data_IF_192697780747
#
_entry.id   IF_192697780747
#
_cell.length_a   1.000
_cell.length_b   1.000
_cell.length_c   1.000
_cell.angle_alpha   90.00
_cell.angle_beta   90.00
_cell.angle_gamma   90.00
#
_symmetry.space_group_name_H-M   'P 1'
#
loop_
_entity.id
_entity.type
_entity.pdbx_description
1 polymer ?
#
# COMPACT_ATOMS: atom_id res chain seq x y z
N UNK A 1 -65.45 -16.12 24.75
CA UNK A 1 -65.55 -16.05 22.80
C UNK A 1 -64.73 -14.67 22.57
N UNK A 2 -63.58 -14.88 22.53
CA UNK A 2 -62.72 -14.01 21.91
C UNK A 2 -62.31 -14.28 20.66
N UNK A 3 -63.15 -13.27 19.11
CA UNK A 3 -62.60 -13.74 17.95
C UNK A 3 -61.38 -12.51 17.66
N UNK A 4 -60.55 -13.27 17.11
CA UNK A 4 -59.05 -13.00 16.08
C UNK A 4 -59.70 -12.00 14.95
N UNK A 5 -59.47 -10.95 14.90
CA UNK A 5 -59.50 -10.13 13.17
C UNK A 5 -58.20 -10.54 12.96
N UNK A 6 -57.80 -10.92 11.76
CA UNK A 6 -56.63 -11.29 10.66
C UNK A 6 -56.08 -9.90 10.67
N UNK A 7 -54.76 -9.86 10.51
CA UNK A 7 -54.11 -8.73 9.86
C UNK A 7 -53.65 -9.63 8.45
N UNK A 8 -53.97 -8.67 7.70
CA UNK A 8 -53.14 -9.25 6.27
C UNK A 8 -51.39 -8.80 6.37
N UNK A 9 -50.93 -10.21 5.70
CA UNK A 9 -50.18 -10.35 5.51
C UNK A 9 -49.20 -9.42 4.18
N UNK A 10 -48.90 -8.51 3.97
CA UNK A 10 -48.31 -7.91 2.63
C UNK A 10 -47.18 -8.46 2.03
N UNK A 11 -47.32 -8.96 1.13
CA UNK A 11 -46.27 -10.10 0.22
C UNK A 11 -45.50 -8.88 -0.53
N UNK A 12 -44.24 -8.49 0.14
CA UNK A 12 -43.62 -7.61 -0.68
C UNK A 12 -42.02 -8.17 0.14
N UNK A 13 -41.33 -8.98 -0.65
CA UNK A 13 -39.99 -9.56 -0.02
C UNK A 13 -39.47 -10.01 -0.74
N UNK A 14 -39.54 -9.94 -1.99
CA UNK A 14 -38.79 -10.71 -3.79
C UNK A 14 -38.00 -9.42 -4.47
N UNK A 15 -37.95 -7.92 -3.85
CA UNK A 15 -37.25 -7.36 -4.84
C UNK A 15 -35.45 -7.05 -3.98
N UNK A 16 -35.27 -7.55 -3.06
CA UNK A 16 -34.09 -7.28 -2.08
C UNK A 16 -33.40 -8.38 -2.06
N UNK A 17 -33.97 -9.59 -3.02
CA UNK A 17 -32.88 -10.56 -2.80
C UNK A 17 -32.20 -10.69 -4.44
N UNK A 18 -32.49 -10.03 -5.39
CA UNK A 18 -32.41 -9.66 -6.96
C UNK A 18 -31.08 -8.93 -6.74
N UNK A 19 -31.40 -7.60 -6.15
CA UNK A 19 -30.37 -6.58 -6.18
C UNK A 19 -29.07 -6.72 -5.27
N UNK A 20 -29.34 -7.38 -4.36
CA UNK A 20 -28.49 -8.18 -3.47
C UNK A 20 -27.51 -9.39 -3.92
N UNK A 21 -28.14 -10.06 -4.87
CA UNK A 21 -27.68 -11.08 -5.54
C UNK A 21 -26.70 -10.23 -7.06
N UNK A 22 -27.22 -9.76 -7.42
CA UNK A 22 -26.48 -8.75 -8.27
C UNK A 22 -25.35 -7.75 -8.06
N UNK A 23 -25.39 -7.06 -7.18
CA UNK A 23 -24.15 -6.90 -6.04
C UNK A 23 -22.96 -7.43 -5.80
N UNK A 24 -23.39 -8.92 -5.05
CA UNK A 24 -22.65 -9.91 -4.83
C UNK A 24 -21.92 -10.38 -6.11
N UNK A 25 -22.57 -10.93 -7.39
CA UNK A 25 -22.12 -11.06 -8.55
C UNK A 25 -20.94 -10.22 -9.22
N UNK A 26 -21.27 -8.66 -8.72
CA UNK A 26 -20.04 -7.59 -8.86
C UNK A 26 -18.92 -7.92 -8.52
N UNK A 27 -19.34 -7.97 -6.70
CA UNK A 27 -18.02 -7.80 -6.00
C UNK A 27 -17.64 -8.85 -6.02
N UNK A 28 -17.66 -10.02 -6.35
CA UNK A 28 -16.85 -11.87 -6.65
C UNK A 28 -16.18 -11.30 -8.24
N UNK A 29 -16.56 -10.86 -9.28
CA UNK A 29 -16.40 -10.35 -10.79
C UNK A 29 -14.82 -9.65 -10.25
N UNK A 30 -15.01 -8.57 -9.38
CA UNK A 30 -13.86 -7.55 -9.20
C UNK A 30 -12.94 -8.18 -8.49
N UNK A 31 -13.16 -8.99 -7.43
CA UNK A 31 -12.31 -9.90 -6.53
C UNK A 31 -11.24 -10.92 -7.58
N UNK A 32 -11.88 -11.39 -8.16
CA UNK A 32 -11.44 -12.60 -9.76
C UNK A 32 -10.90 -11.58 -10.34
N UNK A 33 -11.13 -10.47 -11.10
CA UNK A 33 -10.26 -9.24 -11.90
C UNK A 33 -9.21 -9.15 -11.13
N UNK A 34 -8.98 -8.32 -9.72
CA UNK A 34 -8.03 -8.30 -9.03
C UNK A 34 -7.03 -9.55 -8.62
N UNK A 35 -7.64 -10.76 -8.71
CA UNK A 35 -6.88 -11.86 -9.03
C UNK A 35 -5.76 -12.31 -9.92
N UNK A 36 -7.12 -12.25 -11.01
CA UNK A 36 -6.06 -12.22 -12.17
C UNK A 36 -5.57 -11.06 -12.56
N UNK A 37 -5.51 -9.79 -12.39
CA UNK A 37 -4.59 -8.75 -12.52
C UNK A 37 -3.09 -8.98 -11.72
N UNK A 38 -3.16 -9.40 -10.74
CA UNK A 38 -2.11 -9.67 -9.80
C UNK A 38 -1.10 -10.83 -10.14
N UNK A 39 -2.11 -11.87 -11.23
CA UNK A 39 -1.15 -12.90 -11.49
C UNK A 39 -0.41 -12.19 -12.76
N UNK A 40 -1.04 -11.49 -13.91
CA UNK A 40 -0.77 -11.38 -14.88
C UNK A 40 0.78 -10.20 -14.68
N UNK A 41 0.37 -9.52 -13.36
CA UNK A 41 1.76 -8.63 -13.01
C UNK A 41 2.91 -9.08 -12.58
N UNK A 42 2.74 -10.20 -11.74
CA UNK A 42 3.38 -11.74 -11.36
C UNK A 42 4.48 -11.85 -12.53
N UNK A 43 3.86 -12.35 -13.32
CA UNK A 43 4.32 -13.09 -14.45
C UNK A 43 4.73 -12.37 -15.30
N UNK A 44 4.41 -11.43 -15.93
CA UNK A 44 5.11 -10.21 -16.69
C UNK A 44 6.87 -10.20 -16.15
N UNK A 45 6.39 -9.72 -15.03
CA UNK A 45 7.90 -9.29 -13.70
C UNK A 45 8.61 -10.38 -13.96
N UNK A 46 8.41 -11.68 -13.94
CA UNK A 46 9.19 -12.28 -13.59
C UNK A 46 9.91 -13.24 -14.98
N UNK A 47 8.87 -12.83 -16.03
CA UNK A 47 9.61 -12.95 -17.70
C UNK A 47 10.56 -12.14 -17.79
N UNK A 48 10.15 -10.49 -17.83
CA UNK A 48 11.18 -9.23 -17.46
C UNK A 48 12.34 -9.40 -17.60
N UNK A 49 12.38 -10.19 -15.71
CA UNK A 49 13.76 -10.93 -14.97
C UNK A 49 14.22 -11.59 -15.85
N UNK A 50 13.72 -12.92 -16.49
CA UNK A 50 14.24 -14.22 -17.38
C UNK A 50 14.61 -12.88 -18.30
N UNK A 51 14.49 -12.36 -19.19
CA UNK A 51 14.94 -11.70 -20.37
C UNK A 51 16.48 -10.96 -19.97
N UNK A 52 16.38 -10.07 -19.02
CA UNK A 52 17.20 -9.43 -18.19
C UNK A 52 18.87 -10.27 -17.95
N UNK A 53 18.57 -11.59 -16.93
CA UNK A 53 19.29 -12.61 -16.73
C UNK A 53 19.70 -13.09 -18.15
N UNK A 54 18.90 -13.60 -18.91
CA UNK A 54 19.44 -13.97 -20.30
C UNK A 54 20.01 -13.17 -21.08
N UNK A 55 19.68 -11.82 -21.26
CA UNK A 55 20.65 -10.96 -22.30
C UNK A 55 22.17 -10.60 -21.38
N UNK A 56 22.01 -10.28 -20.10
CA UNK A 56 23.49 -10.44 -19.45
C UNK A 56 24.34 -12.08 -19.65
N UNK A 57 23.61 -12.91 -19.71
CA UNK A 57 24.78 -13.99 -20.50
C UNK A 57 24.94 -14.25 -21.35
N UNK A 58 24.20 -13.68 -22.40
CA UNK A 58 24.27 -13.46 -23.93
C UNK A 58 25.71 -12.66 -23.88
N UNK A 59 25.56 -11.43 -23.31
CA UNK A 59 26.61 -10.51 -23.08
C UNK A 59 27.90 -10.68 -22.52
N UNK A 60 27.83 -12.06 -21.77
CA UNK A 60 29.57 -12.51 -21.35
C UNK A 60 30.05 -13.54 -22.07
N UNK A 61 28.81 -13.85 -22.45
CA UNK A 61 29.28 -15.07 -23.86
C UNK A 61 29.92 -14.49 -25.01
N UNK A 62 29.76 -13.27 -25.43
CA UNK A 62 29.84 -12.85 -26.79
C UNK A 62 29.30 -12.77 -27.80
N UNK A 63 28.07 -13.20 -27.30
CA UNK A 63 26.87 -13.66 -28.21
C UNK A 63 26.24 -12.63 -28.95
N UNK A 64 27.07 -12.49 -30.12
CA UNK A 64 26.43 -11.37 -31.28
C UNK A 64 24.73 -11.59 -31.64
N UNK A 65 23.53 -10.41 -31.36
CA UNK A 65 22.46 -10.90 -31.85
C UNK A 65 22.23 -10.90 -33.31
N UNK A 66 22.94 -11.62 -34.02
CA UNK A 66 22.21 -11.82 -35.68
C UNK A 66 20.60 -11.76 -35.37
N UNK A 67 19.73 -11.36 -36.17
CA UNK A 67 18.73 -11.44 -36.17
C UNK A 67 17.87 -12.70 -36.00
N UNK A 68 18.39 -13.67 -36.60
CA UNK A 68 18.24 -15.39 -36.20
C UNK A 68 17.77 -15.54 -34.25
N UNK A 69 19.08 -14.97 -33.99
CA UNK A 69 19.24 -14.88 -32.55
C UNK A 69 17.60 -14.14 -31.60
N UNK A 70 17.22 -13.00 -32.71
CA UNK A 70 16.11 -12.46 -31.27
C UNK A 70 14.96 -13.15 -31.28
N UNK A 71 14.78 -13.35 -32.39
CA UNK A 71 13.32 -14.54 -32.63
C UNK A 71 13.58 -15.76 -31.71
N UNK A 72 14.69 -16.45 -31.33
CA UNK A 72 14.96 -17.81 -30.22
C UNK A 72 14.89 -17.34 -29.08
N UNK A 73 15.32 -15.45 -28.72
CA UNK A 73 15.20 -15.04 -27.92
C UNK A 73 13.50 -15.10 -27.32
N UNK A 74 12.95 -14.15 -27.97
CA UNK A 74 11.61 -14.12 -27.75
C UNK A 74 10.79 -15.67 -27.57
N UNK A 75 11.06 -16.59 -28.28
CA UNK A 75 10.66 -18.24 -28.12
C UNK A 75 10.80 -18.49 -26.67
N UNK A 76 12.09 -18.30 -26.64
CA UNK A 76 12.28 -18.95 -25.28
C UNK A 76 11.54 -18.09 -23.96
N UNK A 77 11.71 -16.33 -24.05
CA UNK A 77 10.98 -15.69 -22.93
C UNK A 77 9.46 -15.98 -23.29
N UNK A 78 8.82 -16.39 -24.12
CA UNK A 78 6.95 -16.88 -24.50
C UNK A 78 7.13 -18.37 -23.42
N UNK A 79 7.77 -19.05 -23.91
CA UNK A 79 8.13 -20.34 -23.21
C UNK A 79 8.17 -20.29 -22.03
N UNK A 80 9.33 -19.66 -21.47
CA UNK A 80 9.12 -19.04 -20.24
C UNK A 80 8.28 -18.35 -18.91
N UNK A 81 7.82 -17.83 -19.91
CA UNK A 81 6.44 -16.38 -19.16
C UNK A 81 4.92 -17.77 -19.04
N UNK A 82 5.24 -18.79 -20.19
CA UNK A 82 4.12 -19.73 -20.27
C UNK A 82 3.85 -20.49 -19.03
N UNK A 83 5.11 -21.12 -19.26
CA UNK A 83 5.48 -22.13 -17.78
C UNK A 83 5.76 -21.26 -16.18
N UNK A 84 6.08 -20.38 -16.12
CA UNK A 84 5.00 -19.04 -14.85
C UNK A 84 4.07 -19.04 -14.47
N UNK A 85 3.13 -18.96 -16.10
CA UNK A 85 1.96 -19.01 -15.86
C UNK A 85 0.96 -19.87 -15.42
N UNK A 86 1.41 -21.09 -15.60
CA UNK A 86 1.11 -22.35 -15.70
C UNK A 86 1.44 -22.88 -14.42
N UNK A 87 2.25 -22.96 -13.52
CA UNK A 87 3.00 -22.57 -12.22
C UNK A 87 1.66 -22.26 -11.74
N UNK A 88 1.58 -21.16 -11.84
CA UNK A 88 1.24 -19.85 -11.04
C UNK A 88 -0.74 -20.27 -10.71
N UNK A 89 -1.45 -20.92 -11.94
CA UNK A 89 -2.53 -21.78 -11.83
C UNK A 89 -2.91 -23.03 -11.27
N UNK A 90 -1.61 -24.01 -11.55
CA UNK A 90 -1.92 -25.16 -11.09
C UNK A 90 -1.25 -25.76 -9.81
N UNK A 91 -0.22 -25.41 -9.45
CA UNK A 91 0.60 -24.95 -8.25
C UNK A 91 -0.14 -24.29 -7.06
N UNK A 92 0.59 -22.82 -7.57
CA UNK A 92 -0.13 -22.28 -6.62
C UNK A 92 -1.02 -21.24 -6.08
N UNK A 93 -1.87 -21.31 -7.35
CA UNK A 93 -2.83 -20.86 -6.71
C UNK A 93 -4.16 -21.93 -6.47
N UNK A 94 -4.06 -23.26 -7.00
CA UNK A 94 -4.69 -24.47 -6.52
C UNK A 94 -4.31 -24.35 -5.31
N UNK A 95 -3.00 -24.91 -4.76
CA UNK A 95 -2.65 -25.00 -3.22
C UNK A 95 -3.11 -24.09 -2.03
N UNK A 96 -3.19 -23.02 -2.72
CA UNK A 96 -3.94 -21.90 -2.03
C UNK A 96 -5.15 -21.86 -1.31
N UNK A 97 -6.12 -22.33 -2.47
CA UNK A 97 -7.20 -21.68 -2.41
C UNK A 97 -7.88 -23.26 -1.67
N UNK A 98 -7.02 -24.51 -1.67
CA UNK A 98 -7.53 -25.46 -0.97
C UNK A 98 -6.62 -24.80 0.56
N UNK A 99 -5.85 -24.71 0.65
CA UNK A 99 -5.43 -24.29 2.03
C UNK A 99 -6.39 -23.49 2.77
N UNK A 100 -7.01 -22.26 2.08
CA UNK A 100 -8.26 -21.30 2.43
C UNK A 100 -9.45 -22.27 2.86
N UNK A 101 -9.77 -23.20 2.00
CA UNK A 101 -10.58 -23.65 1.84
C UNK A 101 -11.02 -24.65 3.44
N UNK A 102 -9.73 -25.25 3.34
CA UNK A 102 -9.54 -26.09 4.64
C UNK A 102 -10.01 -25.09 5.76
N UNK A 103 -8.92 -24.06 5.92
CA UNK A 103 -8.78 -22.63 6.95
C UNK A 103 -10.35 -22.48 7.74
N UNK A 104 -11.54 -22.29 6.19
CA UNK A 104 -12.27 -21.36 6.63
C UNK A 104 -13.63 -22.48 6.83
N UNK A 105 -13.29 -23.77 6.37
CA UNK A 105 -14.37 -25.12 6.84
C UNK A 105 -14.04 -25.33 8.32
N UNK A 106 -13.01 -25.17 8.70
CA UNK A 106 -12.15 -25.28 10.04
C UNK A 106 -13.04 -24.25 11.77
N UNK A 107 -12.66 -22.93 10.74
CA UNK A 107 -13.37 -21.93 11.40
C UNK A 107 -14.61 -21.79 11.15
N UNK A 108 -15.33 -22.27 10.22
CA UNK A 108 -17.25 -22.34 10.48
C UNK A 108 -17.42 -23.75 11.55
N UNK A 109 -16.27 -24.32 12.11
CA UNK A 109 -16.71 -25.38 13.16
C UNK A 109 -16.30 -25.35 14.29
N UNK A 110 -15.32 -24.24 14.82
CA UNK A 110 -14.92 -23.09 16.24
C UNK A 110 -14.53 -21.92 15.62
N UNK A 111 -15.64 -21.03 15.68
CA UNK A 111 -15.86 -19.64 15.66
C UNK A 111 -14.71 -18.87 16.53
N UNK A 112 -14.24 -19.45 18.06
CA UNK A 112 -13.29 -18.73 19.14
C UNK A 112 -12.05 -18.76 18.42
N UNK A 113 -11.12 -19.50 17.74
CA UNK A 113 -9.78 -19.81 17.09
C UNK A 113 -9.86 -18.76 16.21
N UNK A 114 -9.49 -17.87 16.09
CA UNK A 114 -8.28 -16.29 15.57
C UNK A 114 -7.71 -17.21 14.60
N UNK A 115 -8.04 -17.37 13.30
CA UNK A 115 -6.79 -18.41 12.67
C UNK A 115 -6.64 -17.26 11.27
N UNK A 116 -5.29 -17.55 11.20
CA UNK A 116 -4.65 -17.04 10.23
C UNK A 116 -3.91 -18.18 9.22
N UNK A 117 -3.98 -18.26 7.99
CA UNK A 117 -3.63 -19.38 7.37
C UNK A 117 -1.98 -19.17 7.38
N UNK A 118 -1.31 -18.08 7.92
CA UNK A 118 -0.13 -17.41 7.87
C UNK A 118 1.45 -18.74 7.63
N UNK A 119 1.85 -20.01 8.37
CA UNK A 119 2.56 -20.90 8.10
C UNK A 119 2.32 -21.76 7.16
N UNK A 120 1.08 -22.10 6.92
CA UNK A 120 0.66 -22.96 5.40
C UNK A 120 0.68 -21.88 4.58
N UNK A 121 0.04 -20.80 4.62
CA UNK A 121 0.14 -19.99 2.75
C UNK A 121 1.56 -19.43 3.19
N UNK A 122 2.80 -19.76 4.05
CA UNK A 122 4.38 -19.28 4.01
C UNK A 122 4.61 -20.50 3.13
N UNK A 123 4.61 -21.75 4.01
CA UNK A 123 4.94 -22.76 3.29
C UNK A 123 5.06 -23.11 1.93
N UNK A 124 3.53 -23.14 1.31
CA UNK A 124 3.11 -23.07 -0.32
C UNK A 124 4.09 -21.46 -0.78
N UNK A 125 3.76 -20.41 -0.75
CA UNK A 125 4.96 -19.53 -1.25
C UNK A 125 6.33 -19.77 -1.17
N UNK A 126 6.95 -20.76 -0.51
CA UNK A 126 8.53 -21.03 -0.55
C UNK A 126 8.22 -21.80 -1.69
N UNK A 127 7.14 -23.12 -1.53
CA UNK A 127 7.02 -24.13 -2.61
C UNK A 127 7.31 -23.74 -3.84
N UNK A 128 6.35 -22.73 -3.69
CA UNK A 128 6.45 -21.96 -5.40
C UNK A 128 7.65 -20.88 -5.87
N UNK A 129 8.78 -20.35 -5.23
CA UNK A 129 9.48 -19.84 -5.06
C UNK A 129 10.46 -20.68 -5.61
N UNK A 130 10.45 -22.27 -5.08
CA UNK A 130 11.66 -23.23 -5.11
C UNK A 130 10.84 -23.87 -6.82
N UNK A 131 9.90 -24.14 -6.75
CA UNK A 131 9.49 -24.59 -8.42
C UNK A 131 9.62 -23.11 -9.64
N UNK A 132 9.92 -21.76 -9.33
CA UNK A 132 9.88 -20.72 -10.07
C UNK A 132 11.66 -20.73 -10.60
N UNK A 133 12.40 -20.84 -9.29
CA UNK A 133 14.12 -21.18 -9.51
C UNK A 133 13.82 -22.12 -10.49
N UNK A 134 13.59 -23.46 -10.02
CA UNK A 134 13.90 -24.85 -11.44
C UNK A 134 13.31 -24.50 -12.41
N UNK A 135 12.27 -23.81 -12.49
CA UNK A 135 11.39 -23.87 -14.37
C UNK A 135 12.80 -22.24 -14.74
N UNK A 136 13.44 -21.33 -14.02
CA UNK A 136 14.29 -20.37 -14.65
C UNK A 136 15.75 -21.26 -15.06
N UNK A 137 16.05 -21.90 -14.30
CA UNK A 137 17.49 -22.88 -14.30
C UNK A 137 17.34 -23.45 -15.62
N UNK A 138 16.04 -24.72 -16.21
CA UNK A 138 15.99 -24.99 -16.61
C UNK A 138 15.56 -24.40 -18.36
N UNK A 139 15.11 -23.76 -17.93
CA UNK A 139 14.64 -22.67 -19.36
C UNK A 139 15.64 -21.75 -20.11
N UNK A 140 16.59 -21.18 -18.68
CA UNK A 140 18.20 -20.62 -19.47
C UNK A 140 19.46 -21.75 -19.80
N UNK A 141 18.93 -23.25 -19.38
CA UNK A 141 20.12 -23.85 -19.69
C UNK A 141 19.35 -24.50 -21.18
N UNK A 142 18.43 -24.39 -21.24
CA UNK A 142 17.24 -25.08 -22.70
C UNK A 142 17.97 -23.42 -23.85
N UNK A 143 17.46 -22.56 -23.24
CA UNK A 143 18.13 -21.69 -24.16
C UNK A 143 19.59 -21.42 -24.51
N UNK A 144 20.63 -21.69 -23.50
CA UNK A 144 21.89 -21.46 -24.05
C UNK A 144 22.15 -22.34 -24.55
N UNK A 145 21.37 -24.09 -24.82
CA UNK A 145 21.97 -24.82 -25.49
C UNK A 145 21.46 -24.32 -27.23
N UNK A 146 20.17 -23.82 -27.15
CA UNK A 146 19.83 -23.50 -28.21
C UNK A 146 20.18 -22.12 -29.14
N UNK A 147 20.58 -21.57 -28.54
CA UNK A 147 21.44 -20.37 -29.18
C UNK A 147 23.13 -20.92 -29.40
N UNK A 148 23.72 -22.04 -29.26
CA UNK A 148 24.72 -22.66 -29.55
C UNK A 148 25.85 -21.63 -29.38
N UNK A 149 25.67 -21.02 -28.09
CA UNK A 149 26.90 -20.08 -27.58
C UNK A 149 27.08 -21.48 -26.72
N UNK A 150 28.14 -22.62 -27.42
CA UNK A 150 29.18 -23.28 -26.93
C UNK A 150 29.67 -22.11 -25.80
N UNK A 151 29.82 -22.83 -24.27
CA UNK A 151 30.61 -22.03 -23.31
C UNK A 151 32.10 -22.09 -24.05
N UNK A 152 32.79 -20.81 -24.24
CA UNK A 152 34.62 -21.34 -24.63
C UNK A 152 35.19 -22.26 -23.38
N UNK A 153 35.94 -23.49 -23.51
CA UNK A 153 36.03 -24.46 -22.57
C UNK A 153 36.49 -23.98 -21.41
N UNK A 154 36.00 -22.79 -21.22
CA UNK A 154 36.66 -21.91 -19.45
C UNK A 154 35.26 -21.24 -18.64
N UNK A 155 34.15 -21.76 -19.64
CA UNK A 155 32.64 -21.44 -18.62
C UNK A 155 32.60 -22.29 -17.62
N UNK A 156 32.91 -21.78 -16.62
CA UNK A 156 32.61 -22.64 -15.42
C UNK A 156 31.18 -22.86 -15.11
N UNK A 157 30.84 -24.55 -15.00
CA UNK A 157 29.66 -25.22 -14.53
C UNK A 157 28.70 -24.16 -13.43
N UNK A 158 29.67 -23.09 -13.00
CA UNK A 158 28.73 -22.58 -11.50
C UNK A 158 28.32 -21.31 -12.17
N UNK A 159 28.18 -20.63 -13.06
CA UNK A 159 27.76 -19.34 -13.47
C UNK A 159 26.34 -19.10 -13.57
N UNK A 160 25.20 -20.28 -14.30
CA UNK A 160 24.14 -20.76 -14.06
C UNK A 160 23.70 -20.84 -12.77
N UNK A 161 23.87 -21.24 -11.70
CA UNK A 161 23.71 -21.00 -10.37
C UNK A 161 23.58 -20.16 -9.67
N UNK A 162 24.68 -19.06 -10.47
CA UNK A 162 24.56 -17.56 -9.67
C UNK A 162 23.60 -16.68 -10.27
N UNK A 163 23.00 -16.90 -11.02
CA UNK A 163 21.91 -16.13 -11.70
C UNK A 163 21.00 -16.54 -11.02
N UNK A 164 20.48 -17.89 -11.43
CA UNK A 164 19.42 -18.77 -10.61
C UNK A 164 19.42 -18.48 -9.07
N UNK A 165 20.18 -17.86 -8.09
CA UNK A 165 20.77 -17.00 -6.44
C UNK A 165 20.07 -15.77 -6.73
N UNK A 166 20.66 -15.21 -7.87
CA UNK A 166 20.29 -13.99 -7.81
C UNK A 166 19.16 -13.46 -8.14
N UNK A 167 18.30 -14.38 -9.30
CA UNK A 167 16.66 -14.57 -9.74
C UNK A 167 16.07 -14.70 -8.21
N UNK A 168 16.25 -15.79 -7.90
CA UNK A 168 15.59 -16.29 -6.30
C UNK A 168 15.51 -15.72 -5.71
N UNK A 169 16.36 -14.45 -5.34
CA UNK A 169 16.58 -13.41 -4.09
C UNK A 169 15.15 -12.18 -4.62
N UNK A 170 15.63 -11.90 -5.74
CA UNK A 170 14.77 -11.21 -6.54
C UNK A 170 13.37 -11.10 -6.55
N UNK A 171 12.84 -12.35 -6.50
CA UNK A 171 11.72 -12.79 -6.61
C UNK A 171 11.11 -13.38 -5.31
N UNK A 172 11.83 -13.83 -4.58
CA UNK A 172 11.15 -13.95 -2.63
C UNK A 172 10.87 -12.77 -2.46
N UNK A 173 10.86 -12.12 -1.86
CA UNK A 173 9.63 -10.74 -1.56
C UNK A 173 8.99 -10.35 -2.56
N UNK A 174 8.46 -11.08 -3.55
CA UNK A 174 7.39 -10.28 -4.34
C UNK A 174 6.47 -11.40 -4.56
N UNK A 175 6.82 -13.12 -4.35
CA UNK A 175 6.65 -13.95 -3.94
C UNK A 175 5.77 -13.68 -2.31
N UNK A 176 6.30 -13.47 -1.73
CA UNK A 176 5.81 -12.86 0.11
C UNK A 176 4.83 -11.87 -0.33
N UNK A 177 4.86 -11.37 -0.78
CA UNK A 177 4.42 -9.73 -1.46
C UNK A 177 3.06 -10.33 -2.31
N UNK A 178 3.13 -11.11 -2.98
CA UNK A 178 1.76 -12.16 -4.09
C UNK A 178 0.93 -12.38 -2.63
N UNK A 179 1.52 -13.55 -1.44
CA UNK A 179 1.18 -14.64 -0.91
C UNK A 179 0.30 -13.53 -0.11
N UNK A 180 0.51 -12.63 0.50
CA UNK A 180 -0.41 -11.60 1.35
C UNK A 180 -1.34 -11.16 0.68
N UNK A 181 -1.19 -10.43 -0.43
CA UNK A 181 -2.48 -9.87 -1.38
C UNK A 181 -3.34 -11.03 -1.64
N UNK A 182 -2.84 -12.26 -2.36
CA UNK A 182 -3.70 -13.03 -2.07
C UNK A 182 -4.63 -13.67 -1.40
N UNK A 183 -4.12 -14.12 0.04
CA UNK A 183 -4.31 -14.48 1.28
C UNK A 183 -5.57 -13.09 1.30
N UNK A 184 -5.30 -12.09 1.11
CA UNK A 184 -6.44 -10.39 1.96
C UNK A 184 -7.61 -10.79 1.25
N UNK A 185 -7.19 -10.87 -0.18
CA UNK A 185 -8.38 -11.18 -1.37
C UNK A 185 -9.07 -12.58 -1.22
N UNK A 186 -8.90 -13.67 -0.84
CA UNK A 186 -9.63 -14.60 -0.36
C UNK A 186 -10.44 -14.58 1.02
N UNK A 187 -9.51 -13.91 1.71
CA UNK A 187 -10.08 -13.37 3.02
C UNK A 187 -11.59 -12.89 3.09
N UNK A 188 -11.31 -11.23 1.97
CA UNK A 188 -12.37 -10.45 1.33
C UNK A 188 -13.51 -11.37 1.01
N UNK A 189 -13.47 -12.39 -0.05
CA UNK A 189 -14.47 -12.84 -0.91
C UNK A 189 -15.24 -14.12 0.48
N UNK A 190 -14.71 -14.31 1.17
CA UNK A 190 -15.08 -15.15 1.96
C UNK A 190 -16.03 -14.69 3.07
N UNK A 191 -15.39 -13.46 3.48
CA UNK A 191 -16.27 -12.79 4.30
C UNK A 191 -17.62 -12.07 4.06
N UNK A 192 -17.26 -11.97 2.84
CA UNK A 192 -18.52 -11.28 1.79
C UNK A 192 -19.51 -12.37 1.96
N UNK A 193 -18.96 -14.14 1.97
CA UNK A 193 -19.82 -15.12 1.47
C UNK A 193 -19.98 -15.55 3.24
N UNK A 194 -20.09 -15.24 4.18
CA UNK A 194 -20.76 -15.39 5.59
C UNK A 194 -21.65 -14.37 6.26
N UNK A 195 -21.52 -13.09 5.40
CA UNK A 195 -22.64 -12.32 6.36
C UNK A 195 -23.87 -12.67 5.10
N UNK A 196 -24.06 -13.16 4.26
CA UNK A 196 -25.40 -14.10 3.74
C UNK A 196 -26.14 -15.02 4.39
N UNK A 197 -25.37 -15.54 5.81
CA UNK A 197 -26.02 -16.99 6.16
C UNK A 197 -25.75 -16.57 8.26
N UNK A 198 -25.28 -15.28 8.43
CA UNK A 198 -25.86 -14.87 9.65
C UNK A 198 -26.71 -13.82 10.33
N UNK A 199 -28.03 -14.14 9.21
CA UNK A 199 -29.14 -12.75 9.68
C UNK A 199 -30.31 -13.16 10.60
N UNK A 200 -29.61 -14.63 11.71
CA UNK A 200 -30.44 -14.91 12.54
C UNK A 200 -29.29 -14.31 13.93
N UNK A 201 -29.41 -13.35 14.52
CA UNK A 201 -29.52 -13.18 16.25
C UNK A 201 -28.01 -13.05 16.65
N UNK A 202 -27.54 -12.15 17.45
CA UNK A 202 -27.70 -11.84 18.20
C UNK A 202 -27.42 -10.16 18.86
N UNK A 203 -28.15 -9.22 19.64
CA UNK A 203 -27.56 -7.92 19.74
C UNK A 203 -26.53 -8.71 20.76
N UNK A 204 -25.37 -8.22 20.25
CA UNK A 204 -24.58 -8.05 21.41
C UNK A 204 -23.76 -6.43 21.18
N UNK A 205 -23.38 -6.42 22.59
CA UNK A 205 -23.24 -4.67 23.19
C UNK A 205 -21.95 -3.62 21.92
N UNK A 206 -21.88 -2.66 21.26
CA UNK A 206 -20.62 -2.80 20.70
C UNK A 206 -19.04 -2.72 21.07
N UNK A 207 -19.01 -4.28 20.69
CA UNK A 207 -16.93 -4.26 21.09
C UNK A 207 -16.19 -3.34 19.93
N UNK A 208 -15.50 -2.67 20.35
CA UNK A 208 -14.66 -1.58 20.07
C UNK A 208 -13.51 -2.22 18.88
N UNK A 209 -14.47 -2.73 17.45
CA UNK A 209 -13.45 -3.53 16.66
C UNK A 209 -12.63 -2.18 15.88
N UNK A 210 -11.50 -1.90 16.89
CA UNK A 210 -10.29 -0.62 15.77
C UNK A 210 -10.28 -2.11 14.74
N UNK A 211 -10.29 -1.43 13.68
CA UNK A 211 -9.97 -1.76 12.25
C UNK A 211 -8.60 -1.23 12.31
N UNK A 212 -7.87 -2.71 12.13
CA UNK A 212 -6.65 -2.44 12.33
C UNK A 212 -5.71 -2.21 11.45
N UNK A 213 -6.57 -1.30 10.21
CA UNK A 213 -5.64 -0.51 8.91
C UNK A 213 -5.12 1.02 9.38
N UNK A 214 -6.36 1.39 10.61
CA UNK A 214 -6.33 2.93 10.81
C UNK A 214 -5.22 3.31 12.25
N UNK A 215 -4.38 2.30 12.22
CA UNK A 215 -3.67 2.72 13.23
C UNK A 215 -3.04 4.18 13.93
N UNK A 216 -2.56 4.66 12.61
CA UNK A 216 -2.11 5.88 12.29
C UNK A 216 -2.79 7.31 11.30
N UNK A 217 -4.26 7.41 11.77
CA UNK A 217 -4.82 8.66 11.03
C UNK A 217 -4.45 9.58 10.72
N UNK A 218 -3.60 10.09 12.23
CA UNK A 218 -2.81 11.78 11.78
C UNK A 218 -1.80 11.40 11.32
N UNK A 219 -1.01 10.37 11.56
CA UNK A 219 0.21 10.61 10.27
C UNK A 219 0.16 10.64 9.14
N UNK A 220 -1.06 9.69 8.56
CA UNK A 220 -1.71 9.80 7.29
C UNK A 220 -1.83 11.12 6.66
N UNK A 221 -2.73 11.42 6.93
CA UNK A 221 -3.20 13.16 7.09
C UNK A 221 -1.57 13.96 7.23
N UNK A 222 -0.59 14.14 8.18
CA UNK A 222 0.54 14.19 7.95
C UNK A 222 1.47 14.26 6.72
N UNK A 223 1.06 12.75 6.41
CA UNK A 223 2.21 12.85 4.56
C UNK A 223 1.11 12.83 3.75
N UNK A 224 0.01 13.20 3.46
CA UNK A 224 -1.04 12.81 2.72
C UNK A 224 -0.39 14.24 1.35
N UNK A 225 0.26 15.61 1.85
CA UNK A 225 0.97 16.44 1.19
C UNK A 225 1.92 15.86 0.23
N UNK A 226 3.00 15.31 0.66
CA UNK A 226 4.28 14.34 0.26
C UNK A 226 3.63 12.97 -0.73
N UNK A 227 2.72 12.31 -0.33
CA UNK A 227 2.28 11.32 -1.33
C UNK A 227 1.32 12.11 -2.70
N UNK A 228 0.59 13.47 -2.09
CA UNK A 228 0.50 13.94 -3.32
C UNK A 228 1.33 15.16 -4.38
N UNK A 229 2.48 15.58 -3.70
CA UNK A 229 3.34 16.09 -4.29
C UNK A 229 4.50 15.17 -5.13
N UNK A 230 5.20 14.25 -4.50
CA UNK A 230 6.46 13.43 -4.39
C UNK A 230 5.69 11.47 -5.02
N UNK A 231 4.31 11.57 -4.45
CA UNK A 231 4.48 9.80 -4.08
C UNK A 231 4.98 9.35 -3.29
N UNK A 232 4.38 8.00 -2.46
CA UNK A 232 5.16 7.39 -1.58
C UNK A 232 4.70 5.91 -1.97
N UNK A 233 6.49 5.48 -2.43
CA UNK A 233 6.40 3.95 -2.94
C UNK A 233 7.38 3.58 -2.03
N UNK A 234 7.64 2.44 -2.44
CA UNK A 234 8.15 1.03 -2.03
C UNK A 234 9.25 0.74 -2.19
N UNK A 235 10.17 2.08 -2.93
CA UNK A 235 11.79 2.25 -3.15
C UNK A 235 12.41 2.22 -2.21
N UNK A 236 13.02 1.30 -2.17
CA UNK A 236 13.95 1.32 -1.27
C UNK A 236 15.67 1.85 -1.77
N UNK A 237 15.59 2.51 -2.68
CA UNK A 237 16.83 3.16 -3.55
C UNK A 237 15.94 4.59 -3.40
N UNK A 238 17.12 5.67 -3.25
CA UNK A 238 17.04 7.42 -3.10
C UNK A 238 16.48 7.57 -4.50
N UNK A 239 15.25 7.29 -5.17
CA UNK A 239 14.79 8.25 -6.10
C UNK A 239 14.34 9.65 -5.91
N UNK A 240 14.97 10.60 -7.15
CA UNK A 240 14.86 11.88 -6.53
C UNK A 240 13.40 12.49 -6.45
N UNK A 241 12.50 11.67 -7.04
CA UNK A 241 11.52 11.74 -7.26
C UNK A 241 10.14 11.14 -6.48
N UNK A 242 10.20 10.60 -5.86
CA UNK A 242 9.48 9.63 -4.78
C UNK A 242 9.95 10.05 -3.55
N UNK A 243 8.65 9.77 -2.60
CA UNK A 243 9.41 9.78 -0.96
C UNK A 243 9.14 8.18 -0.63
N UNK A 244 10.25 7.82 -0.04
CA UNK A 244 10.75 6.02 0.31
C UNK A 244 9.33 5.72 1.76
N UNK A 245 8.57 5.14 1.24
CA UNK A 245 7.43 4.47 2.31
C UNK A 245 8.38 4.10 3.65
N UNK A 246 9.68 3.55 3.53
CA UNK A 246 10.38 2.81 4.47
C UNK A 246 10.85 4.13 5.23
N UNK A 247 10.80 5.21 5.15
CA UNK A 247 10.55 6.36 6.41
C UNK A 247 9.82 6.97 6.74
N UNK A 248 8.80 6.86 6.30
CA UNK A 248 7.55 6.96 6.51
C UNK A 248 6.99 6.87 8.61
N UNK A 249 7.31 5.87 9.15
CA UNK A 249 7.22 5.33 10.42
C UNK A 249 8.19 5.86 11.10
N UNK A 250 9.86 6.12 10.76
CA UNK A 250 10.40 6.67 11.13
C UNK A 250 10.00 8.22 11.70
N UNK A 251 9.79 8.68 10.32
CA UNK A 251 9.54 10.09 10.16
C UNK A 251 7.94 10.33 11.21
N UNK A 252 7.02 9.50 11.29
CA UNK A 252 6.09 9.78 12.22
C UNK A 252 6.23 10.04 13.84
N UNK A 253 7.08 9.22 14.05
CA UNK A 253 8.14 8.72 15.32
C UNK A 253 8.52 9.79 15.69
N UNK A 254 9.59 10.74 14.88
CA UNK A 254 10.09 11.38 15.07
C UNK A 254 9.47 13.15 15.67
N UNK A 255 8.14 12.68 14.61
CA UNK A 255 7.13 13.83 14.95
C UNK A 255 6.73 13.98 15.66
N UNK A 256 5.91 12.46 16.74
CA UNK A 256 5.31 12.07 17.60
C UNK A 256 6.06 12.52 18.79
N UNK A 257 7.75 12.12 18.86
CA UNK A 257 8.22 12.13 19.99
C UNK A 257 9.11 13.57 20.47
N UNK A 258 9.52 13.98 19.07
CA UNK A 258 10.17 15.39 19.10
C UNK A 258 9.56 16.90 19.06
N UNK A 259 8.62 16.66 17.93
CA UNK A 259 7.88 17.95 17.47
C UNK A 259 6.67 18.15 17.89
N UNK A 260 5.77 17.27 18.02
CA UNK A 260 3.74 17.42 18.82
C UNK A 260 3.87 17.25 19.86
N UNK A 261 4.96 16.03 20.80
CA UNK A 261 4.95 15.07 21.43
C UNK A 261 3.72 14.18 21.76
N UNK A 262 4.16 12.65 22.42
CA UNK A 262 3.38 11.96 22.28
C UNK A 262 1.70 11.42 22.55
N UNK A 263 1.63 12.45 23.90
CA UNK A 263 0.33 12.49 24.31
C UNK A 263 -0.74 13.53 23.30
N UNK A 264 -0.33 14.64 22.73
CA UNK A 264 -0.81 15.21 21.99
C UNK A 264 -1.35 14.91 20.59
N UNK A 265 -0.16 14.06 20.11
CA UNK A 265 -0.35 13.01 18.84
C UNK A 265 -1.14 11.77 19.24
N UNK A 266 -1.25 11.26 20.24
CA UNK A 266 -1.76 10.37 20.33
C UNK A 266 -3.73 10.23 20.74
N UNK A 267 -3.36 11.55 21.10
CA UNK A 267 -5.22 12.27 21.55
C UNK A 267 -6.09 12.82 20.31
N UNK A 268 -4.84 13.25 19.07
CA UNK A 268 -5.57 13.21 17.87
C UNK A 268 -5.64 12.66 17.24
N UNK A 269 -4.67 11.13 17.07
CA UNK A 269 -4.86 10.18 16.30
C UNK A 269 -5.85 9.47 16.70
N UNK A 270 -6.43 9.58 18.11
CA UNK A 270 -7.85 8.94 18.28
C UNK A 270 -8.54 9.71 18.10
N UNK A 271 -8.96 10.61 18.23
CA UNK A 271 -10.16 11.71 17.47
C UNK A 271 -10.32 11.87 16.33
N UNK A 272 -9.32 11.67 15.13
CA UNK A 272 -9.66 11.25 13.81
C UNK A 272 -9.57 10.05 13.30
N UNK A 273 -8.89 8.50 14.16
CA UNK A 273 -10.17 7.47 13.73
C UNK A 273 -11.33 7.43 14.18
N UNK A 274 -11.95 8.02 15.21
CA UNK A 274 -12.99 8.24 15.48
C UNK A 274 -13.63 9.16 14.47
N UNK A 275 -13.21 10.38 14.27
CA UNK A 275 -14.50 10.77 12.62
C UNK A 275 -14.39 10.12 11.94
N UNK A 276 -13.32 9.66 11.27
CA UNK A 276 -13.09 9.00 10.29
C UNK A 276 -14.11 7.46 10.31
N UNK A 277 -14.01 7.50 11.15
CA UNK A 277 -15.20 5.94 11.51
C UNK A 277 -17.13 6.34 11.61
N UNK A 278 -16.76 7.56 11.99
CA UNK A 278 -18.44 8.42 11.63
C UNK A 278 -18.52 8.26 10.41
N UNK A 279 -17.82 9.21 9.62
CA UNK A 279 -17.73 9.80 8.16
C UNK A 279 -17.53 8.54 7.00
N UNK A 280 -17.17 7.39 7.49
CA UNK A 280 -16.76 6.55 6.59
C UNK A 280 -17.51 5.06 6.85
N UNK A 281 -18.24 4.92 7.83
CA UNK A 281 -19.14 4.02 8.47
C UNK A 281 -20.61 4.51 8.66
N UNK A 282 -21.27 5.89 7.58
CA UNK A 282 -22.58 6.16 7.41
C UNK A 282 -23.62 5.48 7.22
N UNK A 283 -23.13 4.10 6.32
CA UNK A 283 -24.27 3.30 5.76
C UNK A 283 -23.63 1.57 5.94
N UNK A 284 -23.64 1.46 7.19
CA UNK A 284 -22.99 -0.05 8.02
C UNK A 284 -21.98 -0.55 7.59
N UNK A 285 -21.74 -0.31 6.87
CA UNK A 285 -19.94 -0.64 6.63
C UNK A 285 -19.07 0.52 6.27
N UNK A 286 -17.37 0.37 6.69
CA UNK A 286 -16.34 1.25 6.70
C UNK A 286 -16.08 1.10 5.13
N UNK A 287 -16.43 2.44 4.61
CA UNK A 287 -15.80 2.80 2.82
C UNK A 287 -14.97 3.40 3.01
N UNK A 288 -13.33 2.39 2.68
CA UNK A 288 -12.44 3.34 2.75
C UNK A 288 -11.79 3.81 1.27
N UNK A 289 -12.53 4.20 0.57
CA UNK A 289 -12.36 4.94 -0.92
C UNK A 289 -13.03 6.06 -0.20
N UNK A 290 -13.30 6.43 0.62
CA UNK A 290 -13.69 7.86 1.13
C UNK A 290 -12.57 8.17 2.25
N UNK A 291 -11.93 7.74 2.22
CA UNK A 291 -10.62 8.08 3.42
C UNK A 291 -9.92 9.79 2.54
N UNK A 292 -9.52 9.15 1.33
CA UNK A 292 -9.13 10.14 0.57
C UNK A 292 -10.38 11.45 0.46
N UNK A 293 -11.32 11.60 0.49
CA UNK A 293 -12.60 12.19 0.45
C UNK A 293 -12.27 12.60 1.63
N UNK A 294 -11.91 11.94 3.01
CA UNK A 294 -12.73 13.28 4.15
C UNK A 294 -11.24 13.09 4.71
N UNK A 295 -9.91 13.03 3.93
CA UNK A 295 -8.91 14.22 4.34
C UNK A 295 -9.14 15.39 3.18
N UNK A 296 -10.15 15.65 2.21
CA UNK A 296 -9.90 16.89 1.72
C UNK A 296 -10.86 17.34 1.97
N UNK A 297 -11.81 16.96 2.73
CA UNK A 297 -12.98 17.88 3.57
C UNK A 297 -12.54 19.33 4.36
N UNK A 298 -12.66 20.57 4.49
CA UNK A 298 -12.44 21.54 4.10
C UNK A 298 -12.19 21.83 5.72
N UNK A 299 -12.60 21.18 6.58
CA UNK A 299 -12.15 21.42 8.11
C UNK A 299 -10.92 20.18 9.15
N UNK A 300 -11.27 18.80 8.04
CA UNK A 300 -10.10 18.23 8.17
C UNK A 300 -8.65 18.80 7.46
N UNK A 301 -8.87 19.05 5.82
CA UNK A 301 -7.68 19.91 5.87
C UNK A 301 -7.56 20.82 6.58
N UNK A 302 -8.12 21.93 6.67
CA UNK A 302 -7.67 23.31 7.58
C UNK A 302 -6.87 22.54 9.40
N UNK A 303 -7.61 21.67 9.78
CA UNK A 303 -7.17 20.96 10.98
C UNK A 303 -5.35 20.61 10.83
N UNK A 304 -5.50 19.56 9.49
CA UNK A 304 -4.19 18.98 9.58
C UNK A 304 -3.05 20.29 9.02
N UNK A 305 -3.55 21.21 7.93
CA UNK A 305 -2.70 22.13 7.30
C UNK A 305 -2.06 22.83 8.93
N UNK A 306 -3.19 23.10 10.01
CA UNK A 306 -2.57 24.27 11.31
C UNK A 306 -1.28 23.42 11.89
N UNK A 307 -1.50 22.26 11.94
CA UNK A 307 -0.54 20.75 12.42
C UNK A 307 0.93 21.25 11.35
N UNK A 308 0.71 21.23 9.84
CA UNK A 308 1.98 21.13 9.22
C UNK A 308 2.56 22.71 9.20
N UNK A 309 1.70 23.85 9.56
CA UNK A 309 2.08 25.19 9.74
C UNK A 309 3.15 25.29 11.22
N UNK A 310 2.64 24.50 12.16
CA UNK A 310 3.25 24.18 13.30
C UNK A 310 4.88 23.38 13.60
N UNK A 311 4.79 22.13 12.38
CA UNK A 311 6.31 21.69 11.93
C UNK A 311 6.59 22.83 11.40
N UNK A 312 6.64 22.86 10.39
CA UNK A 312 7.39 24.09 9.58
C UNK A 312 7.78 25.39 10.30
N UNK A 313 6.90 26.02 11.23
CA UNK A 313 7.20 26.89 12.40
C UNK A 313 8.56 26.40 13.43
N UNK A 314 8.58 25.27 13.68
CA UNK A 314 9.42 24.27 14.84
C UNK A 314 10.90 24.11 13.62
N UNK A 315 10.28 23.93 12.47
CA UNK A 315 11.86 23.77 11.43
C UNK A 315 12.15 25.31 10.85
N UNK A 316 11.70 25.89 10.65
CA UNK A 316 12.87 27.03 10.91
C UNK A 316 13.81 27.54 11.76
N UNK A 317 13.53 26.86 12.70
CA UNK A 317 15.39 26.38 13.66
C UNK A 317 16.26 25.52 13.19
N UNK A 318 16.90 26.16 12.47
CA UNK A 318 18.00 25.28 11.95
C UNK A 318 18.25 23.70 12.77
N UNK A 319 18.70 24.39 14.36
CA UNK A 319 19.44 23.61 15.12
C UNK A 319 18.45 22.32 15.48
N UNK A 320 16.68 22.97 15.43
CA UNK A 320 15.44 21.86 15.55
C UNK A 320 15.56 20.73 14.54
N UNK A 321 16.05 21.87 12.98
CA UNK A 321 15.58 20.67 12.14
C UNK A 321 16.44 19.44 11.70
N UNK A 322 17.72 20.27 12.24
CA UNK A 322 18.83 19.03 12.37
C UNK A 322 18.69 18.05 13.25
N UNK A 323 17.93 18.19 14.23
CA UNK A 323 17.84 17.51 15.56
C UNK A 323 16.89 16.12 14.98
N UNK A 324 15.22 17.16 13.99
CA UNK A 324 14.81 15.88 13.61
C UNK A 324 15.03 15.30 12.82
N UNK A 325 16.34 15.21 11.90
CA UNK A 325 16.57 14.62 11.09
C UNK A 325 17.95 14.04 11.27
N UNK A 326 18.50 14.18 13.11
CA UNK A 326 19.16 12.94 13.66
C UNK A 326 17.87 12.10 14.31
N UNK A 327 16.84 12.26 14.74
CA UNK A 327 16.04 11.30 15.54
C UNK A 327 15.54 10.58 14.67
N UNK A 328 15.07 10.96 13.18
CA UNK A 328 14.31 10.01 12.09
C UNK A 328 15.66 8.94 12.21
N UNK A 329 16.95 9.31 12.13
CA UNK A 329 18.06 8.59 11.68
C UNK A 329 18.33 7.42 12.55
N UNK A 330 18.26 7.75 13.70
CA UNK A 330 17.68 6.75 15.18
C UNK A 330 16.79 5.83 15.01
N UNK A 331 15.49 6.47 15.22
CA UNK A 331 14.76 6.03 14.59
C UNK A 331 14.66 4.45 13.18
N UNK A 332 15.14 5.22 12.36
CA UNK A 332 15.47 3.96 11.20
C UNK A 332 16.37 2.97 11.76
N UNK A 333 17.44 3.31 12.72
CA UNK A 333 17.91 2.09 13.06
C UNK A 333 17.43 1.08 13.62
N UNK A 334 16.34 1.02 14.10
CA UNK A 334 15.64 0.77 14.73
C UNK A 334 14.52 -0.37 14.36
N UNK A 335 14.23 0.27 12.96
CA UNK A 335 13.22 -0.86 11.76
C UNK A 335 14.10 -1.95 11.00
N UNK A 336 13.66 -3.18 11.73
CA UNK A 336 14.36 -4.24 10.75
C UNK A 336 14.05 -4.11 8.97
N UNK A 337 14.98 -4.42 8.12
CA UNK A 337 14.81 -4.58 6.86
C UNK A 337 15.62 -2.50 6.42
N UNK A 338 15.91 -2.08 7.22
CA UNK A 338 16.21 -0.84 6.41
C UNK A 338 17.83 -0.60 6.63
N UNK A 339 18.39 -1.61 6.66
CA UNK A 339 19.94 -2.11 6.59
C UNK A 339 20.31 -1.24 4.96
N UNK A 340 21.04 -0.38 5.66
CA UNK A 340 21.98 0.44 4.46
C UNK A 340 20.78 1.90 3.64
N UNK A 341 20.02 1.85 4.25
CA UNK A 341 18.72 3.21 3.90
C UNK A 341 19.06 4.04 5.12
N UNK A 342 19.59 5.34 4.28
CA UNK A 342 19.62 6.29 4.68
C UNK A 342 18.77 7.49 5.07
N UNK A 343 18.36 8.69 6.09
CA UNK A 343 17.52 9.42 6.21
C UNK A 343 19.00 10.87 5.55
N UNK A 344 18.32 11.07 4.52
CA UNK A 344 19.50 11.93 4.11
C UNK A 344 18.86 13.39 3.52
N UNK A 345 19.22 14.40 3.39
CA UNK A 345 19.16 15.82 3.03
C UNK A 345 17.73 15.93 2.15
N UNK A 346 18.25 15.18 0.84
CA UNK A 346 17.21 15.22 -0.40
C UNK A 346 15.56 14.46 0.18
N UNK A 347 15.74 13.53 0.98
CA UNK A 347 14.97 12.97 1.88
C UNK A 347 13.50 14.07 3.12
N UNK A 348 14.53 14.90 3.70
CA UNK A 348 14.48 16.30 4.40
C UNK A 348 13.47 17.27 3.67
N UNK A 349 14.42 17.89 2.75
CA UNK A 349 13.76 18.36 1.46
C UNK A 349 12.16 18.07 1.21
N UNK A 350 12.20 16.66 0.43
CA UNK A 350 11.10 16.38 -0.11
C UNK A 350 9.89 16.59 0.79
N UNK A 351 9.90 16.49 2.17
CA UNK A 351 9.01 16.94 3.45
C UNK A 351 8.31 17.93 3.81
N UNK A 352 9.46 19.14 3.74
CA UNK A 352 9.29 20.22 4.20
C UNK A 352 8.67 20.86 2.52
N UNK A 353 9.74 20.52 1.76
CA UNK A 353 8.84 21.48 0.57
C UNK A 353 7.73 21.18 0.51
N UNK A 354 7.20 19.73 0.10
CA UNK A 354 5.46 19.47 -0.01
C UNK A 354 5.22 19.99 1.02
N UNK A 355 5.27 19.93 2.77
CA UNK A 355 4.37 20.45 3.08
C UNK A 355 3.77 22.46 3.15
N UNK A 356 5.24 23.01 2.75
CA UNK A 356 5.30 23.71 2.63
C UNK A 356 4.44 24.25 1.12
N UNK A 357 4.27 24.05 0.28
CA UNK A 357 3.68 23.79 -1.02
C UNK A 357 2.08 23.61 -0.95
N UNK A 358 1.96 22.93 -0.28
CA UNK A 358 0.54 22.54 0.35
C UNK A 358 -0.32 23.51 1.16
N UNK A 359 0.43 24.05 2.34
CA UNK A 359 0.13 25.19 2.95
C UNK A 359 0.17 26.61 2.06
N UNK A 360 1.04 26.95 0.90
CA UNK A 360 0.67 27.81 0.00
C UNK A 360 -0.61 27.56 -0.57
N UNK A 361 -0.52 26.60 -1.41
CA UNK A 361 -1.94 26.12 -2.27
C UNK A 361 -3.15 26.73 -1.22
N UNK A 362 -3.16 26.57 -0.24
CA UNK A 362 -4.03 26.60 0.67
C UNK A 362 -4.37 27.62 1.89
N UNK A 363 -3.05 28.84 1.38
CA UNK A 363 -3.19 30.38 2.22
C UNK A 363 -4.70 31.24 2.83
N UNK A 364 -4.99 30.92 2.00
CA UNK A 364 -6.51 31.36 1.72
C UNK A 364 -7.44 31.06 2.81
N UNK A 365 -7.31 29.85 3.51
CA UNK A 365 -8.31 29.20 4.20
C UNK A 365 -7.31 29.27 5.85
N UNK A 366 -6.14 29.72 6.10
CA UNK A 366 -5.21 29.63 6.83
C UNK A 366 -5.55 31.00 8.02
N UNK A 367 -5.49 30.59 9.33
CA UNK A 367 -5.22 31.74 10.26
C UNK A 367 -4.17 31.99 10.26
N UNK A 368 -3.82 33.19 10.49
CA UNK A 368 -2.74 34.09 11.12
C UNK A 368 -1.86 34.21 9.73
N UNK A 369 -2.43 34.41 8.58
CA UNK A 369 -1.93 34.53 6.61
C UNK A 369 -0.39 34.97 7.45
N UNK A 370 0.12 36.21 7.79
CA UNK A 370 1.18 37.21 7.62
C UNK A 370 2.43 36.07 8.06
N UNK A 371 1.96 35.43 9.54
CA UNK A 371 2.95 34.67 10.21
C UNK A 371 3.28 33.09 9.38
N UNK A 372 1.72 32.43 8.59
CA UNK A 372 2.35 31.54 7.67
C UNK A 372 3.35 32.13 6.42
N UNK A 373 3.01 32.94 5.80
CA UNK A 373 3.75 33.47 4.91
C UNK A 373 4.90 33.57 5.25
N UNK A 374 5.34 34.41 6.14
CA UNK A 374 7.04 34.31 6.68
C UNK A 374 7.37 33.22 7.27
N UNK A 375 6.83 32.54 7.67
CA UNK A 375 7.29 30.56 7.79
C UNK A 375 7.34 29.88 6.51
N UNK A 376 6.32 29.81 5.54
CA UNK A 376 6.64 29.69 4.31
C UNK A 376 7.69 30.36 3.30
N UNK A 377 8.26 31.48 3.47
CA UNK A 377 9.02 32.18 3.29
C UNK A 377 10.65 31.66 3.19
N UNK A 378 10.43 30.93 4.83
CA UNK A 378 11.93 30.63 4.96
C UNK A 378 12.61 28.89 3.97
N UNK A 379 11.19 28.43 3.96
CA UNK A 379 11.20 27.03 3.30
C UNK A 379 10.96 27.11 1.75
N UNK A 380 10.04 27.93 1.35
CA UNK A 380 10.02 28.37 0.00
C UNK A 380 11.08 29.70 -1.15
N UNK A 381 12.32 29.21 -0.27
CA UNK A 381 13.06 30.99 -1.14
C UNK A 381 13.16 31.35 -2.65
N UNK A 382 12.99 32.11 -3.10
CA UNK A 382 12.64 32.43 -4.43
C UNK A 382 11.30 32.37 -4.73
N UNK A 383 9.90 31.91 -3.83
CA UNK A 383 8.61 31.95 -4.46
C UNK A 383 8.45 33.38 -4.33
N UNK A 384 7.61 33.39 -5.31
CA UNK A 384 6.80 34.46 -5.39
C UNK A 384 5.46 33.90 -4.17
N UNK A 385 5.51 34.47 -3.03
CA UNK A 385 4.36 34.38 -2.32
C UNK A 385 3.47 35.59 -1.93
N UNK A 386 2.22 35.88 -2.33
CA UNK A 386 1.46 36.44 -2.89
C UNK A 386 1.24 37.60 -1.31
N UNK A 387 1.23 38.97 -1.01
CA UNK A 387 1.59 39.87 0.22
C UNK A 387 0.50 39.89 0.04
N UNK A 388 -0.08 39.76 1.38
CA UNK A 388 -1.61 39.57 2.57
C UNK A 388 -1.16 41.26 2.95
N UNK A 389 -2.19 41.54 1.88
CA UNK A 389 -2.76 43.28 2.33
C UNK A 389 -3.66 42.64 3.53
N UNK A 390 -4.04 43.70 4.43
CA UNK A 390 -4.56 43.84 5.75
C UNK A 390 -6.18 44.25 5.35
N UNK A 391 -6.80 42.80 5.61
CA UNK A 391 -8.47 43.11 5.38
C UNK A 391 -8.19 43.66 7.08
N UNK A 392 -8.32 45.02 7.05
CA UNK A 392 -8.39 46.30 7.96
C UNK A 392 -9.93 45.46 8.77
N UNK A 393 -9.62 45.85 10.12
CA UNK A 393 -10.73 44.92 10.72
C UNK A 393 -12.05 46.60 10.82
N UNK A 394 -13.02 46.27 10.10
CA UNK A 394 -13.81 47.22 10.16
C UNK A 394 -15.50 46.78 9.49
N UNK A 395 -16.32 46.77 10.36
CA UNK A 395 -17.80 46.57 10.21
C UNK A 395 -18.67 45.08 10.57
N UNK A 396 -18.81 45.40 11.84
CA UNK A 396 -20.11 44.55 12.55
C UNK A 396 -20.13 45.54 13.93
N UNK A 397 -20.39 46.99 14.01
CA UNK A 397 -21.43 47.76 14.41
C UNK A 397 -22.04 48.30 13.80
N UNK A 398 -23.59 47.58 13.82
CA UNK A 398 -25.11 48.13 13.47
C UNK A 398 -26.06 46.98 13.93
N UNK A 399 -26.77 46.61 14.79
CA UNK A 399 -27.27 48.14 15.74
C UNK A 399 -28.58 47.57 16.24
N UNK A 400 -28.22 47.91 17.70
CA UNK A 400 -29.14 47.42 18.98
C UNK A 400 -30.45 48.63 18.64
N UNK A 401 -31.79 48.34 18.32
CA UNK A 401 -33.06 49.28 18.35
C UNK A 401 -34.00 48.72 17.79
#
# INVERSE_FOLDING_TARGET
MWGVAMRQSDSSSTCGTQDQAEAWLQSREELLSRILERKRSFVDTASKRYLLYLGRWMTRAGAVLAQDNADQVQCAADAFRQAVAGRMESHYLGRLLSVMKAVIEEASRDPGLGFLPGPKAEAIAHTFLDDLADAFAAHLDQSMCALNARPSAESPTGETSGYVVQFRGEMEPRVRRLNVELVELYCRMHRSLKKDYCCVQEEEAPREETVPQLLDAFGRGLLHPVDCCRGIDSCTLASDTNFPRLLCAPVLQALRSYVIGSDKYDATNKKLIQSIYKYCTAQSEFQRSRLTEYFEEPHVKQYLLAYIVHILQVFCEETKLEAFANVVRANLKEVPGTEGIGFRQIHLSMLVHSWARCCLDNLGTLRGRKRVVQILRVHLPGTDIPEVEEEGAAGQAVEAS
#
